data_IF_742148070664
#
_entry.id   IF_742148070664
#
_cell.length_a   1.000
_cell.length_b   1.000
_cell.length_c   1.000
_cell.angle_alpha   90.00
_cell.angle_beta   90.00
_cell.angle_gamma   90.00
#
_symmetry.space_group_name_H-M   'P 1'
#
loop_
_entity.id
_entity.type
_entity.pdbx_description
1 polymer ?
#
# COMPACT_ATOMS: atom_id res chain seq x y z
N UNK A 1 -11.61 2.96 -8.12
CA UNK A 1 -12.73 2.91 -8.56
C UNK A 1 -13.95 3.76 -8.26
N UNK A 2 -14.41 4.54 -6.86
CA UNK A 2 -14.99 5.66 -6.88
C UNK A 2 -14.35 6.73 -6.90
N UNK A 3 -12.78 7.17 -6.91
CA UNK A 3 -12.76 8.44 -7.11
C UNK A 3 -12.41 8.74 -8.63
N UNK A 4 -12.38 7.18 -9.57
CA UNK A 4 -12.41 7.63 -11.29
C UNK A 4 -13.95 7.89 -11.48
N UNK A 5 -15.20 7.47 -10.76
CA UNK A 5 -16.37 7.88 -11.38
C UNK A 5 -16.52 9.04 -10.40
N UNK A 6 -16.35 9.75 -10.00
CA UNK A 6 -16.34 11.06 -9.13
C UNK A 6 -15.90 11.81 -10.11
N UNK A 7 -14.51 11.84 -10.60
CA UNK A 7 -14.08 12.65 -11.95
C UNK A 7 -15.06 12.54 -12.85
N UNK A 8 -15.22 11.22 -13.36
CA UNK A 8 -16.25 11.26 -14.71
C UNK A 8 -17.68 11.47 -14.44
N UNK A 9 -18.17 11.25 -13.31
CA UNK A 9 -19.18 12.68 -13.28
C UNK A 9 -18.92 13.80 -12.75
N UNK A 10 -17.91 14.72 -12.52
CA UNK A 10 -17.41 15.91 -12.07
C UNK A 10 -17.39 16.61 -10.88
N UNK A 11 -17.72 15.31 -9.57
CA UNK A 11 -17.51 15.43 -8.89
C UNK A 11 -16.55 16.45 -7.96
N UNK A 12 -15.08 15.22 -8.55
CA UNK A 12 -14.12 15.95 -8.26
C UNK A 12 -13.22 16.32 -10.04
N UNK A 13 -13.52 17.38 -9.76
CA UNK A 13 -13.27 18.50 -11.10
C UNK A 13 -11.57 18.48 -11.15
N UNK A 14 -11.19 18.45 -12.12
CA UNK A 14 -9.89 18.38 -12.23
C UNK A 14 -8.66 19.75 -12.91
N UNK A 15 -9.62 20.56 -12.50
CA UNK A 15 -9.65 22.38 -12.73
C UNK A 15 -9.93 22.84 -11.15
N UNK A 16 -10.12 22.31 -10.24
CA UNK A 16 -10.33 22.61 -8.88
C UNK A 16 -9.78 21.44 -7.48
N UNK A 17 -8.84 21.34 -7.42
CA UNK A 17 -8.09 20.75 -7.35
C UNK A 17 -7.96 20.54 -5.65
N UNK A 18 -7.97 21.89 -4.71
CA UNK A 18 -8.70 22.44 -3.74
C UNK A 18 -10.08 21.37 -3.28
N UNK A 19 -10.75 21.37 -4.19
CA UNK A 19 -12.22 21.29 -3.41
C UNK A 19 -12.00 19.60 -3.15
N UNK A 20 -10.91 18.74 -3.40
CA UNK A 20 -11.02 17.45 -3.18
C UNK A 20 -11.27 17.06 -2.32
N UNK A 21 -10.14 18.27 -0.89
CA UNK A 21 -10.19 17.90 0.21
C UNK A 21 -10.98 17.17 1.24
N UNK A 22 -12.19 17.62 1.06
CA UNK A 22 -12.83 17.16 2.12
C UNK A 22 -13.59 15.61 1.91
N UNK A 23 -13.83 15.26 0.59
CA UNK A 23 -14.38 13.84 -0.25
C UNK A 23 -13.20 13.04 0.33
N UNK A 24 -11.90 13.39 0.01
CA UNK A 24 -10.35 12.41 0.39
C UNK A 24 -10.36 12.30 1.72
N UNK A 25 -10.46 13.11 2.48
CA UNK A 25 -10.69 13.37 4.18
C UNK A 25 -11.96 11.95 4.86
N UNK A 26 -12.77 12.31 4.46
CA UNK A 26 -14.31 11.61 4.59
C UNK A 26 -13.93 10.19 4.08
N UNK A 27 -13.47 9.61 3.03
CA UNK A 27 -12.96 8.77 2.36
C UNK A 27 -11.41 7.92 3.14
N UNK A 28 -11.03 8.50 3.74
CA UNK A 28 -9.56 8.24 4.84
C UNK A 28 -10.17 7.66 6.22
N UNK A 29 -11.66 8.39 6.62
CA UNK A 29 -12.24 8.52 7.83
C UNK A 29 -13.18 7.15 7.68
N UNK A 30 -13.69 7.15 6.82
CA UNK A 30 -14.76 6.06 5.98
C UNK A 30 -13.92 4.17 6.13
N UNK A 31 -13.04 4.54 5.01
CA UNK A 31 -11.90 3.47 5.07
C UNK A 31 -10.55 3.33 6.07
N UNK A 32 -10.54 3.08 7.15
CA UNK A 32 -9.85 3.00 8.32
C UNK A 32 -8.40 2.11 7.71
N UNK A 33 -8.54 1.23 6.96
CA UNK A 33 -6.89 0.62 6.51
C UNK A 33 -6.72 1.43 5.48
N UNK A 34 -7.09 2.16 4.58
CA UNK A 34 -5.90 3.47 3.60
C UNK A 34 -5.04 4.44 4.78
N UNK A 35 -4.14 4.23 4.17
CA UNK A 35 -2.72 5.13 4.17
C UNK A 35 -3.19 6.47 3.32
N UNK A 36 -3.36 6.25 2.39
CA UNK A 36 -3.08 7.07 1.58
C UNK A 36 -3.91 7.44 0.38
N UNK A 37 -4.79 8.16 -0.41
CA UNK A 37 -5.39 8.58 -1.76
C UNK A 37 -4.49 9.62 -2.48
N UNK A 38 -4.19 9.43 -3.75
CA UNK A 38 -3.58 10.58 -4.20
C UNK A 38 -4.16 10.24 -6.10
N UNK A 39 -4.58 11.82 -6.60
CA UNK A 39 -4.14 11.37 -7.93
C UNK A 39 -3.09 12.89 -8.86
N UNK A 40 -2.42 11.86 -9.53
CA UNK A 40 -1.15 12.90 -9.93
C UNK A 40 -1.65 12.81 -11.68
N UNK A 41 -1.64 14.38 -12.35
CA UNK A 41 -1.74 14.46 -13.59
C UNK A 41 -0.66 14.08 -14.31
N UNK A 42 -0.86 13.98 -15.77
CA UNK A 42 -0.30 14.04 -17.25
C UNK A 42 0.69 15.31 -17.01
N UNK A 43 -0.03 16.53 -16.84
CA UNK A 43 0.53 17.66 -16.57
C UNK A 43 1.90 17.84 -15.19
N UNK A 44 2.09 17.07 -14.24
CA UNK A 44 2.49 17.06 -12.83
C UNK A 44 2.07 17.67 -11.97
N UNK A 45 0.08 18.17 -12.06
CA UNK A 45 -0.24 18.54 -10.89
C UNK A 45 -0.36 17.51 -10.31
N UNK A 46 -1.01 17.71 -8.79
CA UNK A 46 -1.50 16.05 -7.65
C UNK A 46 -2.04 16.58 -7.05
N UNK A 47 -2.77 16.23 -6.43
CA UNK A 47 -3.34 16.29 -5.04
C UNK A 47 -3.82 15.01 -4.30
N UNK A 48 -3.62 15.06 -3.08
CA UNK A 48 -3.87 13.89 -1.86
C UNK A 48 -3.98 13.95 -0.78
N UNK A 49 -4.40 13.40 -0.12
CA UNK A 49 -4.89 12.73 1.72
C UNK A 49 -3.97 11.71 1.94
N UNK A 50 -2.90 11.71 3.12
CA UNK A 50 -2.47 10.58 3.70
C UNK A 50 -2.32 11.00 5.54
N UNK A 51 -3.14 9.36 5.83
CA UNK A 51 -2.47 9.74 7.36
C UNK A 51 -1.46 10.17 7.59
N UNK A 52 -0.95 10.67 8.53
CA UNK A 52 0.18 11.34 9.45
C UNK A 52 0.69 10.31 10.35
N UNK A 53 2.35 10.16 10.07
CA UNK A 53 2.60 8.62 10.62
C UNK A 53 2.68 8.87 12.38
N UNK A 54 2.98 10.38 12.45
CA UNK A 54 3.01 10.54 14.00
C UNK A 54 1.99 11.81 15.35
N UNK A 55 1.11 11.94 13.97
CA UNK A 55 0.03 12.95 14.74
C UNK A 55 -0.91 12.55 14.54
N UNK A 56 -2.35 12.63 14.99
CA UNK A 56 -3.75 12.42 15.19
C UNK A 56 -3.64 13.37 14.19
N UNK A 57 -4.37 13.00 13.11
CA UNK A 57 -4.78 13.70 11.47
C UNK A 57 -4.38 13.22 10.45
N UNK A 58 -4.72 14.51 9.28
CA UNK A 58 -4.25 13.73 7.62
C UNK A 58 -3.14 15.06 7.65
N UNK A 59 -2.26 14.45 6.39
CA UNK A 59 -1.89 15.28 5.59
C UNK A 59 -2.22 16.05 4.47
N UNK A 60 -2.65 16.56 3.64
CA UNK A 60 -3.36 17.02 2.41
C UNK A 60 -2.04 17.69 1.77
N UNK A 61 -1.34 17.29 0.26
CA UNK A 61 -0.74 17.68 -0.27
C UNK A 61 -1.43 18.28 -1.60
N UNK A 62 -0.90 18.91 -2.19
CA UNK A 62 -1.25 19.70 -3.55
C UNK A 62 0.21 20.40 -4.24
N UNK A 63 -0.41 20.41 -5.87
CA UNK A 63 0.98 20.79 -6.88
C UNK A 63 -0.08 21.31 -7.72
N UNK A 64 -0.72 22.52 -7.64
CA UNK A 64 -1.35 23.44 -8.97
C UNK A 64 -1.03 24.35 -9.38
N UNK A 65 -1.72 24.89 -10.45
CA UNK A 65 -1.25 26.29 -10.63
C UNK A 65 -0.37 27.55 -9.57
N UNK A 66 -0.95 27.33 -8.41
CA UNK A 66 -0.49 28.18 -7.54
C UNK A 66 0.31 27.62 -6.42
N UNK A 67 0.80 26.80 -6.56
CA UNK A 67 2.08 26.32 -5.72
C UNK A 67 3.80 26.61 -6.82
N UNK A 68 3.72 27.29 -7.41
CA UNK A 68 4.46 27.54 -8.32
C UNK A 68 5.72 26.02 -8.58
N UNK A 69 4.82 25.11 -9.15
CA UNK A 69 5.57 23.61 -9.72
C UNK A 69 5.68 22.86 -8.22
N UNK A 70 5.61 23.60 -7.30
CA UNK A 70 6.07 22.78 -6.18
C UNK A 70 5.56 22.18 -5.84
N UNK A 71 5.28 21.17 -4.94
CA UNK A 71 4.17 20.34 -3.94
C UNK A 71 4.21 20.94 -2.85
N UNK A 72 3.32 21.20 -2.07
CA UNK A 72 3.04 21.93 -0.74
C UNK A 72 2.37 20.73 0.15
N UNK A 73 2.73 20.66 1.28
CA UNK A 73 2.29 19.65 2.03
C UNK A 73 1.34 20.50 3.74
N UNK A 74 0.15 20.40 3.53
CA UNK A 74 -0.41 20.87 5.01
C UNK A 74 -0.95 20.18 5.84
N UNK A 75 -1.62 20.23 7.45
CA UNK A 75 -2.07 19.15 8.30
C UNK A 75 -2.99 19.93 8.32
N UNK A 76 -3.95 18.82 8.40
CA UNK A 76 -5.21 19.04 8.52
C UNK A 76 -5.56 18.12 10.28
N UNK A 77 -6.46 18.61 11.05
CA UNK A 77 -7.08 18.00 11.74
C UNK A 77 -8.13 17.00 11.85
N UNK A 78 -8.29 16.30 12.42
CA UNK A 78 -9.69 15.32 12.23
C UNK A 78 -11.25 15.67 11.82
N UNK A 79 -11.01 16.78 11.84
CA UNK A 79 -12.51 17.38 11.50
C UNK A 79 -11.64 18.38 10.14
N UNK A 80 -11.00 18.11 9.53
CA UNK A 80 -10.61 18.92 8.26
C UNK A 80 -10.17 20.01 8.07
N UNK A 81 -10.12 21.09 9.42
CA UNK A 81 -9.45 21.90 9.29
C UNK A 81 -8.01 21.81 9.08
N UNK A 82 -7.65 22.76 8.11
CA UNK A 82 -6.20 22.65 7.16
C UNK A 82 -5.81 23.83 8.51
N UNK A 83 -4.20 23.64 8.51
CA UNK A 83 -2.74 25.11 8.61
C UNK A 83 -3.32 26.07 7.15
N UNK A 84 -2.67 27.51 7.70
CA UNK A 84 -3.10 28.45 6.67
C UNK A 84 -1.68 28.50 5.86
N UNK A 85 -0.67 27.89 6.20
CA UNK A 85 0.68 28.00 5.47
C UNK A 85 1.00 25.91 5.46
N UNK A 86 1.77 26.01 4.42
CA UNK A 86 2.30 24.60 3.77
C UNK A 86 3.37 24.91 5.26
N UNK A 87 3.30 23.16 5.55
CA UNK A 87 4.21 22.75 6.40
C UNK A 87 5.64 22.35 5.50
N UNK A 88 5.74 22.08 4.52
CA UNK A 88 7.06 21.63 3.49
C UNK A 88 6.31 22.74 1.90
N UNK A 89 7.59 22.02 0.88
CA UNK A 89 7.86 22.14 -0.37
C UNK A 89 8.66 21.79 -1.06
N UNK A 90 8.32 21.44 -1.77
CA UNK A 90 9.47 19.89 -2.42
C UNK A 90 9.43 20.10 -3.91
N UNK A 91 10.42 19.84 -4.65
CA UNK A 91 9.81 19.95 -5.84
C UNK A 91 9.97 18.08 -5.87
N UNK A 92 8.79 17.66 -6.36
CA UNK A 92 7.89 16.72 -6.72
C UNK A 92 7.59 16.33 -8.09
N UNK A 93 7.52 15.59 -8.57
CA UNK A 93 6.56 15.02 -9.94
C UNK A 93 5.88 13.49 -9.27
N UNK A 94 4.77 13.59 -9.59
CA UNK A 94 3.79 12.48 -9.55
C UNK A 94 4.25 11.07 -10.88
N UNK A 95 4.65 11.62 -11.71
CA UNK A 95 5.21 10.76 -13.17
C UNK A 95 6.14 10.35 -12.92
N UNK A 96 7.48 10.70 -11.62
CA UNK A 96 8.56 9.77 -11.17
C UNK A 96 8.31 8.77 -10.13
N UNK A 97 6.95 8.61 -9.36
CA UNK A 97 6.57 8.13 -8.96
C UNK A 97 6.49 5.97 -8.66
N UNK A 98 7.36 5.56 -8.18
CA UNK A 98 6.70 3.74 -8.72
C UNK A 98 5.26 3.47 -9.51
N UNK A 99 4.32 4.32 -8.18
CA UNK A 99 2.87 4.00 -8.23
C UNK A 99 2.38 4.26 -9.95
N UNK A 100 3.03 5.36 -9.92
CA UNK A 100 2.67 5.96 -11.39
C UNK A 100 2.67 5.79 -13.03
N UNK A 101 4.41 4.77 -12.51
CA UNK A 101 4.97 3.90 -13.21
C UNK A 101 4.29 2.65 -13.47
N UNK A 102 3.85 2.00 -12.49
CA UNK A 102 2.72 1.09 -12.10
C UNK A 102 1.62 0.92 -13.20
N UNK A 103 0.99 2.21 -13.08
CA UNK A 103 -0.66 2.46 -13.29
C UNK A 103 -0.05 2.13 -14.96
N UNK A 104 0.40 3.08 -15.57
CA UNK A 104 0.97 3.51 -17.34
C UNK A 104 1.11 1.93 -17.47
N UNK A 105 2.43 1.13 -17.18
CA UNK A 105 2.46 -0.17 -17.83
C UNK A 105 1.58 -1.19 -17.66
N UNK A 106 0.72 -0.91 -16.23
CA UNK A 106 -0.43 -1.87 -16.54
C UNK A 106 -1.59 -1.56 -17.13
N UNK A 107 -1.57 0.05 -17.81
CA UNK A 107 -2.58 0.03 -19.02
C UNK A 107 -4.16 0.29 -17.97
N UNK A 108 -4.60 -0.09 -16.76
CA UNK A 108 -5.77 -0.83 -16.22
C UNK A 108 -5.11 -1.18 -14.85
N UNK A 109 -6.27 -1.13 -13.96
CA UNK A 109 -6.08 -1.14 -12.42
C UNK A 109 -5.69 -2.22 -11.99
N UNK A 110 -4.64 -1.70 -11.31
CA UNK A 110 -3.73 -2.67 -10.72
C UNK A 110 -3.08 -2.28 -9.19
N UNK A 111 -2.54 -3.83 -8.66
CA UNK A 111 -1.84 -3.30 -7.38
C UNK A 111 -0.18 -3.32 -7.95
N UNK A 112 0.27 -2.48 -7.07
CA UNK A 112 1.74 -1.93 -7.57
C UNK A 112 2.52 -3.25 -6.43
N UNK A 113 3.74 -3.59 -6.91
CA UNK A 113 4.60 -3.99 -5.73
C UNK A 113 4.91 -3.35 -4.98
N UNK A 114 5.37 -3.76 -3.45
CA UNK A 114 5.75 -2.54 -2.34
C UNK A 114 6.70 -1.91 -2.85
N UNK A 115 6.58 -0.66 -2.60
CA UNK A 115 7.64 0.50 -2.84
C UNK A 115 7.73 1.07 -1.27
N UNK A 116 9.09 1.87 -1.47
CA UNK A 116 9.16 2.51 -0.50
C UNK A 116 8.85 4.10 -0.68
N UNK A 117 7.45 4.64 0.42
CA UNK A 117 7.01 5.51 0.36
C UNK A 117 8.09 6.64 1.07
N UNK A 118 8.07 7.98 0.63
CA UNK A 118 8.94 8.56 1.32
C UNK A 118 8.39 9.17 2.40
N UNK A 119 8.63 9.75 2.97
CA UNK A 119 7.91 10.99 3.98
C UNK A 119 9.38 11.97 4.15
N UNK A 120 9.51 12.95 4.38
CA UNK A 120 10.25 13.98 5.25
C UNK A 120 11.56 13.45 5.51
N UNK A 121 12.77 13.85 5.28
CA UNK A 121 13.46 13.30 5.29
C UNK A 121 14.47 12.26 4.21
N UNK A 122 13.54 11.14 3.94
CA UNK A 122 14.33 10.02 3.22
C UNK A 122 15.10 9.16 4.11
N UNK A 123 14.70 9.18 5.39
CA UNK A 123 15.03 8.41 6.50
C UNK A 123 14.61 7.59 6.89
N UNK A 124 12.92 7.63 6.98
CA UNK A 124 12.29 6.50 7.35
C UNK A 124 11.55 6.66 6.74
N UNK A 125 11.78 5.55 5.47
CA UNK A 125 10.41 5.06 4.47
C UNK A 125 9.67 3.76 5.19
N UNK A 126 8.38 4.06 4.75
CA UNK A 126 7.54 2.83 5.11
C UNK A 126 7.20 2.31 3.78
N UNK A 127 7.00 1.08 4.35
CA UNK A 127 6.62 -0.28 2.83
C UNK A 127 5.00 -0.04 2.51
N UNK A 128 4.78 0.55 0.99
CA UNK A 128 3.42 0.93 0.81
C UNK A 128 2.96 -0.12 -0.71
N UNK A 129 1.87 -0.46 -0.88
CA UNK A 129 1.23 -0.84 -1.98
C UNK A 129 0.54 0.35 -2.43
N UNK A 130 -0.04 0.22 -3.68
CA UNK A 130 -0.99 0.83 -4.18
C UNK A 130 -2.09 0.02 -4.99
N UNK A 131 -3.03 0.47 -4.81
CA UNK A 131 -4.39 0.23 -6.11
C UNK A 131 -4.45 1.16 -6.91
N UNK A 132 -4.24 1.19 -8.00
CA UNK A 132 -3.81 2.38 -9.04
C UNK A 132 -4.60 1.95 -10.13
N UNK A 133 -5.03 2.91 -10.67
CA UNK A 133 -6.40 3.65 -11.47
C UNK A 133 -5.89 4.29 -12.66
N UNK A 134 -5.08 4.04 -13.59
CA UNK A 134 -4.73 4.90 -14.59
C UNK A 134 -6.01 5.57 -15.57
N UNK A 135 -6.48 7.03 -15.69
CA UNK A 135 -7.40 7.67 -16.63
C UNK A 135 -6.95 8.44 -17.61
N UNK A 136 -7.93 7.90 -18.20
CA UNK A 136 -7.65 8.12 -20.08
C UNK A 136 -8.76 9.19 -20.79
N UNK A 137 -8.46 9.96 -21.35
CA UNK A 137 -9.19 11.12 -22.58
C UNK A 137 -10.06 9.97 -23.36
N UNK A 138 -10.76 10.27 -23.83
CA UNK A 138 -11.67 9.68 -25.15
C UNK A 138 -10.43 9.53 -26.12
N UNK A 139 -9.29 10.21 -26.47
CA UNK A 139 -8.56 10.14 -27.62
C UNK A 139 -7.45 8.38 -26.96
N UNK A 140 -7.74 8.21 -25.96
CA UNK A 140 -6.98 6.98 -24.73
C UNK A 140 -5.35 7.33 -24.41
N UNK A 141 -5.57 8.75 -24.14
CA UNK A 141 -4.39 9.25 -23.66
C UNK A 141 -4.17 9.25 -22.11
N UNK A 142 -3.13 9.11 -21.44
CA UNK A 142 -3.15 9.50 -19.91
C UNK A 142 -3.65 10.60 -19.74
N UNK A 143 -4.22 10.75 -18.52
CA UNK A 143 -4.81 12.54 -18.26
C UNK A 143 -4.06 12.16 -16.84
N UNK A 144 -3.94 11.23 -16.03
CA UNK A 144 -3.48 10.93 -14.81
C UNK A 144 -3.82 9.67 -14.40
N UNK A 145 -3.05 9.48 -12.80
CA UNK A 145 -3.35 8.07 -12.36
C UNK A 145 -3.76 8.33 -11.26
N UNK A 146 -5.10 7.43 -10.35
CA UNK A 146 -5.19 7.56 -9.00
C UNK A 146 -4.39 6.62 -8.28
N UNK A 147 -3.98 6.61 -7.04
CA UNK A 147 -3.41 5.43 -6.20
C UNK A 147 -4.28 5.53 -4.88
N UNK A 148 -4.50 4.31 -4.41
CA UNK A 148 -5.03 4.54 -2.85
C UNK A 148 -4.03 3.53 -2.17
N UNK A 149 -3.71 3.74 -0.85
CA UNK A 149 -2.17 2.50 -0.52
C UNK A 149 -2.30 2.13 0.94
N UNK A 150 -2.05 0.82 1.08
CA UNK A 150 -1.94 0.56 2.61
C UNK A 150 -0.61 0.48 2.49
N UNK A 151 -0.29 0.24 3.78
CA UNK A 151 1.27 0.41 4.05
C UNK A 151 1.26 -1.25 4.67
N UNK A 152 2.37 -1.91 4.70
CA UNK A 152 2.75 -3.61 5.32
C UNK A 152 2.31 -3.25 6.07
N UNK A 153 2.70 -2.43 7.32
CA UNK A 153 2.43 -2.49 8.77
C UNK A 153 0.99 -2.22 8.93
N UNK A 154 -0.04 -1.09 8.06
CA UNK A 154 -1.39 -1.46 8.57
C UNK A 154 -1.69 -3.18 8.05
N UNK A 155 -1.21 -3.70 7.31
CA UNK A 155 -1.59 -4.56 6.32
C UNK A 155 -1.35 -6.19 8.08
N UNK A 156 0.20 -5.77 8.47
CA UNK A 156 0.36 -6.17 9.57
C UNK A 156 -1.17 -6.69 11.03
N UNK A 157 -0.99 -4.81 11.08
CA UNK A 157 -1.83 -4.60 12.48
C UNK A 157 -3.01 -5.11 12.29
N UNK A 158 -3.52 -5.32 11.07
CA UNK A 158 -4.92 -6.22 10.43
C UNK A 158 -4.47 -7.63 11.27
N UNK A 159 -3.64 -8.13 10.70
CA UNK A 159 -3.44 -9.81 11.12
C UNK A 159 -2.88 -9.93 12.66
N UNK A 160 -2.31 -9.04 13.07
CA UNK A 160 -2.30 -9.09 15.08
C UNK A 160 -3.62 -9.16 15.47
N UNK A 161 -4.81 -8.40 14.85
CA UNK A 161 -6.08 -8.52 15.47
C UNK A 161 -6.82 -9.75 15.07
N UNK A 162 -6.25 -10.57 14.53
CA UNK A 162 -7.12 -12.12 13.58
C UNK A 162 -6.26 -12.81 14.82
N UNK A 163 -7.38 -13.49 15.36
CA UNK A 163 -7.36 -14.69 15.96
C UNK A 163 -7.44 -16.08 15.50
N UNK A 164 -5.96 -16.78 15.15
CA UNK A 164 -5.82 -17.76 14.54
C UNK A 164 -5.58 -18.88 15.55
N UNK A 165 -6.59 -19.75 15.93
CA UNK A 165 -6.78 -20.73 16.94
C UNK A 165 -6.32 -20.08 18.45
N UNK A 166 -5.43 -21.11 19.14
CA UNK A 166 -5.03 -20.07 20.50
C UNK A 166 -3.70 -19.48 20.35
N UNK A 167 -2.67 -20.38 19.91
CA UNK A 167 -1.42 -19.80 19.47
C UNK A 167 -0.84 -19.37 18.06
N UNK A 168 -1.93 -19.36 17.07
CA UNK A 168 -1.36 -19.85 15.74
C UNK A 168 -1.00 -18.29 15.49
N UNK A 169 -0.07 -18.33 14.33
CA UNK A 169 0.34 -16.76 13.83
C UNK A 169 -0.10 -16.86 11.94
N UNK A 170 -0.61 -15.34 11.80
CA UNK A 170 -0.95 -15.52 10.69
C UNK A 170 0.26 -14.92 9.73
N UNK A 171 0.20 -15.08 8.09
CA UNK A 171 1.58 -14.26 7.70
C UNK A 171 1.31 -14.25 5.94
N UNK A 172 1.74 -13.24 5.37
CA UNK A 172 1.53 -13.31 3.70
C UNK A 172 2.55 -13.59 3.31
N UNK A 173 2.79 -14.07 2.35
CA UNK A 173 4.21 -13.89 1.48
C UNK A 173 3.82 -14.03 0.09
N UNK A 174 3.93 -12.82 -0.35
CA UNK A 174 4.15 -12.82 -2.37
C UNK A 174 4.98 -14.46 -2.56
N UNK A 175 4.69 -14.06 -4.31
CA UNK A 175 4.95 -15.16 -5.38
C UNK A 175 6.63 -15.54 -5.01
N UNK A 176 7.59 -14.39 -4.32
CA UNK A 176 9.10 -13.91 -4.97
C UNK A 176 9.50 -14.28 -3.26
N UNK A 177 8.13 -15.09 -2.16
CA UNK A 177 8.70 -15.86 -1.03
C UNK A 177 8.99 -14.23 0.08
N UNK A 178 8.89 -13.00 -0.60
CA UNK A 178 8.91 -12.01 0.49
C UNK A 178 7.19 -11.67 1.40
N UNK A 179 7.81 -11.54 2.84
CA UNK A 179 7.02 -11.32 3.65
C UNK A 179 6.16 -9.91 3.45
N UNK A 180 4.52 -10.03 3.10
CA UNK A 180 4.08 -9.12 3.06
C UNK A 180 3.51 -8.34 4.33
N UNK A 181 3.24 -9.43 5.06
CA UNK A 181 2.44 -8.84 6.07
C UNK A 181 2.18 -10.01 7.10
N UNK A 182 2.40 -10.01 8.77
CA UNK A 182 2.55 -11.29 9.58
C UNK A 182 1.86 -10.63 10.87
N UNK A 183 1.27 -11.51 11.60
CA UNK A 183 0.31 -11.63 12.67
C UNK A 183 1.26 -11.24 14.28
N UNK A 184 2.88 -11.05 14.03
CA UNK A 184 3.39 -11.53 15.47
C UNK A 184 4.07 -9.72 16.15
N UNK A 185 4.37 -9.00 14.68
CA UNK A 185 4.58 -7.58 15.37
C UNK A 185 6.13 -7.62 14.85
N UNK A 186 6.60 -9.25 14.37
CA UNK A 186 8.24 -8.49 13.53
C UNK A 186 7.62 -7.24 12.42
N UNK A 187 9.16 -6.62 12.42
CA UNK A 187 8.94 -5.38 10.99
C UNK A 187 9.32 -7.06 9.86
N UNK A 188 8.38 -6.29 8.48
CA UNK A 188 8.44 -7.26 8.05
C UNK A 188 9.42 -6.21 6.80
N UNK A 189 9.72 -4.59 7.00
CA UNK A 189 10.73 -3.87 6.15
C UNK A 189 12.36 -4.19 6.91
N UNK A 190 13.03 -4.95 5.81
CA UNK A 190 14.60 -5.39 5.50
C UNK A 190 15.44 -3.99 5.01
N UNK A 191 16.76 -4.17 4.62
CA UNK A 191 17.44 -3.37 4.51
C UNK A 191 17.31 -2.61 3.30
N UNK A 192 17.38 -1.28 2.96
CA UNK A 192 17.18 -0.19 1.82
C UNK A 192 15.61 -0.56 1.62
N UNK A 193 14.78 -0.59 2.72
CA UNK A 193 13.07 -0.39 2.61
C UNK A 193 12.72 -1.51 1.33
N UNK A 194 13.12 -2.94 1.36
CA UNK A 194 12.43 -3.69 0.56
C UNK A 194 11.76 -4.56 1.70
N UNK A 195 10.69 -5.39 1.05
CA UNK A 195 10.12 -6.53 2.08
C UNK A 195 11.10 -7.63 2.88
N UNK A 196 11.66 -8.33 3.79
CA UNK A 196 12.78 -9.15 3.58
C UNK A 196 11.49 -10.53 3.68
N UNK A 197 12.60 -11.57 3.15
CA UNK A 197 12.61 -12.83 2.77
C UNK A 197 11.71 -13.46 3.81
N UNK A 198 10.26 -13.84 4.23
CA UNK A 198 9.90 -14.89 5.06
C UNK A 198 10.30 -15.84 5.77
N UNK A 199 11.61 -16.04 5.10
CA UNK A 199 12.80 -17.25 5.84
C UNK A 199 13.55 -16.75 6.52
N UNK A 200 13.97 -15.16 6.45
CA UNK A 200 14.91 -14.71 7.21
C UNK A 200 13.99 -13.86 8.25
N UNK A 201 13.00 -14.50 8.56
CA UNK A 201 12.17 -13.45 9.48
C UNK A 201 12.39 -13.57 10.82
N UNK A 202 12.65 -12.49 11.53
CA UNK A 202 12.65 -12.69 13.08
C UNK A 202 12.00 -13.81 14.06
N UNK A 203 10.91 -14.01 13.60
CA UNK A 203 9.52 -14.75 14.09
C UNK A 203 10.76 -16.71 13.85
N UNK A 204 10.80 -17.05 14.50
CA UNK A 204 11.49 -18.55 14.31
C UNK A 204 10.55 -18.86 13.42
N UNK A 205 9.30 -19.50 14.19
CA UNK A 205 8.18 -20.05 13.77
C UNK A 205 7.40 -19.86 12.12
N UNK A 206 7.28 -18.83 11.43
CA UNK A 206 7.28 -18.05 10.19
C UNK A 206 8.11 -18.27 9.60
N UNK A 207 9.54 -18.04 9.81
CA UNK A 207 11.08 -18.06 9.31
C UNK A 207 10.77 -20.09 9.26
N UNK A 208 10.66 -20.91 9.73
CA UNK A 208 10.82 -22.68 9.78
C UNK A 208 9.62 -22.49 8.74
N UNK A 209 8.55 -22.18 8.69
CA UNK A 209 7.12 -22.19 8.01
C UNK A 209 7.55 -22.28 6.48
N UNK A 210 8.12 -20.99 6.03
CA UNK A 210 8.60 -20.39 4.69
C UNK A 210 9.72 -21.04 4.25
N UNK A 211 10.81 -21.80 4.99
CA UNK A 211 11.44 -22.54 4.87
C UNK A 211 11.11 -24.36 4.47
N UNK A 212 10.18 -24.24 5.26
CA UNK A 212 9.25 -25.87 5.05
C UNK A 212 8.58 -25.61 3.18
N UNK A 213 7.89 -24.87 3.18
CA UNK A 213 6.79 -24.51 1.95
C UNK A 213 8.14 -24.72 0.99
N UNK A 214 8.81 -23.51 0.83
CA UNK A 214 9.56 -23.62 0.11
C UNK A 214 10.03 -24.57 -0.56
N UNK A 215 10.68 -25.61 0.57
CA UNK A 215 11.19 -27.34 0.21
C UNK A 215 9.87 -27.64 -0.29
N UNK A 216 9.12 -27.75 0.15
CA UNK A 216 7.83 -28.73 -0.48
C UNK A 216 7.44 -28.38 -1.87
N UNK A 217 7.62 -27.69 -1.90
CA UNK A 217 6.91 -27.15 -3.42
C UNK A 217 8.23 -26.25 -4.21
N UNK A 218 9.44 -25.77 -3.71
CA UNK A 218 10.25 -25.60 -4.35
C UNK A 218 10.16 -23.98 -4.52
N UNK A 219 9.35 -23.11 -5.00
CA UNK A 219 8.88 -21.96 -4.96
C UNK A 219 7.30 -21.97 -4.67
N UNK A 220 7.23 -20.37 -4.05
CA UNK A 220 5.92 -19.81 -3.60
C UNK A 220 4.75 -20.04 -4.72
N UNK A 221 5.25 -19.82 -6.24
CA UNK A 221 4.35 -19.75 -7.26
C UNK A 221 3.85 -21.52 -7.25
N UNK A 222 4.66 -21.94 -7.09
CA UNK A 222 3.99 -23.42 -7.24
C UNK A 222 2.63 -23.69 -6.54
N UNK A 223 2.69 -23.44 -5.13
CA UNK A 223 1.67 -23.04 -4.36
C UNK A 223 0.00 -22.97 -4.99
N UNK A 224 -0.39 -23.57 -5.49
CA UNK A 224 -1.70 -23.00 -6.91
C UNK A 224 -2.93 -23.74 -5.87
N UNK A 225 -2.85 -23.95 -4.49
CA UNK A 225 -4.28 -24.52 -4.11
C UNK A 225 -3.98 -24.45 -2.77
N UNK A 226 -4.96 -24.70 -2.02
CA UNK A 226 -4.84 -24.83 -0.63
C UNK A 226 -4.07 -26.25 0.32
N UNK A 227 -3.22 -26.25 1.15
CA UNK A 227 -2.36 -27.35 1.70
C UNK A 227 -2.83 -27.08 3.02
N UNK A 228 -2.67 -28.80 3.31
CA UNK A 228 -2.40 -28.66 5.01
C UNK A 228 -1.31 -29.30 5.35
N UNK A 229 -0.20 -28.82 5.61
CA UNK A 229 1.30 -30.11 6.44
C UNK A 229 1.48 -30.02 7.76
N UNK A 230 2.40 -30.83 8.07
CA UNK A 230 2.83 -31.25 9.62
C UNK A 230 4.15 -30.70 9.47
N UNK A 231 4.38 -29.78 10.87
CA UNK A 231 5.73 -29.38 10.59
C UNK A 231 6.52 -29.40 12.08
N UNK A 232 7.68 -29.94 12.08
CA UNK A 232 7.92 -29.57 13.10
C UNK A 232 8.97 -28.55 14.01
N UNK A 233 8.79 -27.74 14.54
CA UNK A 233 9.86 -26.34 14.85
C UNK A 233 9.66 -26.97 16.68
N UNK A 234 11.18 -26.86 16.65
CA UNK A 234 11.60 -26.82 17.80
C UNK A 234 11.15 -28.25 18.67
N UNK A 235 10.94 -29.59 18.11
CA UNK A 235 10.26 -30.38 18.35
C UNK A 235 9.01 -30.44 18.53
N UNK A 236 8.59 -29.53 18.48
CA UNK A 236 7.05 -29.55 18.70
C UNK A 236 6.09 -29.79 17.59
N UNK A 237 5.04 -30.54 17.53
CA UNK A 237 4.47 -30.27 16.16
C UNK A 237 3.50 -29.31 16.00
N UNK A 238 3.94 -28.68 14.97
CA UNK A 238 2.79 -27.42 14.18
C UNK A 238 1.84 -28.05 12.69
N UNK A 239 0.72 -27.83 12.96
CA UNK A 239 0.08 -27.53 11.78
C UNK A 239 -0.01 -26.36 10.77
N UNK A 240 0.52 -26.41 9.47
CA UNK A 240 0.36 -25.29 8.51
C UNK A 240 -0.34 -25.81 7.57
N UNK A 241 -1.36 -24.30 7.69
CA UNK A 241 -2.00 -24.02 6.34
C UNK A 241 -1.87 -23.09 5.59
N UNK A 242 -1.90 -23.45 4.22
CA UNK A 242 -1.32 -22.70 3.16
C UNK A 242 -1.98 -22.91 2.50
N UNK A 243 -2.57 -20.98 1.71
CA UNK A 243 -3.32 -21.36 -0.14
C UNK A 243 -2.80 -20.32 -0.90
N UNK A 244 -3.09 -20.29 -1.66
CA UNK A 244 -2.87 -19.12 -3.51
C UNK A 244 -4.25 -17.91 -2.93
N UNK A 245 -4.17 -16.83 -3.16
CA UNK A 245 -4.77 -15.14 -3.29
C UNK A 245 -4.52 -15.07 -4.56
N UNK A 246 -5.57 -14.65 -5.66
CA UNK A 246 -4.44 -13.90 -6.25
C UNK A 246 -6.10 -13.26 -6.89
N UNK A 247 -5.95 -11.96 -7.51
CA UNK A 247 -7.10 -11.21 -7.65
C UNK A 247 -7.05 -10.74 -9.09
N UNK A 248 -8.05 -10.35 -9.65
CA UNK A 248 -8.14 -9.83 -11.74
C UNK A 248 -6.81 -8.24 -11.52
N UNK A 249 -6.46 -7.58 -10.29
CA UNK A 249 -6.05 -6.83 -10.40
C UNK A 249 -4.18 -6.51 -10.40
N UNK A 250 -3.66 -7.72 -9.91
CA UNK A 250 -2.53 -8.74 -10.03
C UNK A 250 -1.55 -9.30 -8.50
N UNK A 251 -2.84 -8.73 -7.59
CA UNK A 251 -2.53 -9.05 -6.48
C UNK A 251 -2.50 -10.83 -6.13
N UNK A 252 -1.39 -11.10 -6.10
CA UNK A 252 -0.49 -12.54 -5.75
C UNK A 252 0.02 -12.71 -4.75
N UNK A 253 -0.88 -13.21 -3.93
CA UNK A 253 -0.24 -13.87 -2.18
C UNK A 253 -0.50 -15.37 -1.32
N UNK A 254 0.50 -16.16 -0.90
CA UNK A 254 0.44 -16.83 -0.22
C UNK A 254 -0.09 -17.05 1.05
N UNK A 255 -1.60 -17.19 1.83
CA UNK A 255 -2.09 -16.78 3.25
C UNK A 255 -1.20 -18.60 3.80
N UNK A 256 -0.85 -17.99 4.95
CA UNK A 256 -0.53 -19.39 5.56
C UNK A 256 -0.71 -18.77 7.04
N UNK A 257 -1.21 -19.97 7.75
CA UNK A 257 -1.33 -20.02 8.91
C UNK A 257 -0.76 -21.23 10.11
#
# INVERSE_FOLDING_TARGET
RINANLIMEGWLDLKKLRDWQSTLIEQLLTFKGLSSITWGGSDGRSVGVARYPEEFGFEFIIKDEQTDNKLEEFYCDIHGRMEKKPRDRLLWDPRNQPWYYAAVKAGKPAWTDPYARGYKDNTNKILAMGYVQPLYNSSRQIIGVLNAELTLDDISLFLEGQRVGRTGKAFLVDHRGRLAATSTGVSVTGAMNHPIVASESADRQIAAAAKHLEKSFGSFEAIGARYQLNLKINRKAHLLMVSSYEHETGLSWIIAT
#
